data_IF_548476675549
#
_entry.id   IF_548476675549
#
_cell.length_a   1.000
_cell.length_b   1.000
_cell.length_c   1.000
_cell.angle_alpha   90.00
_cell.angle_beta   90.00
_cell.angle_gamma   90.00
#
_symmetry.space_group_name_H-M   'P 1'
#
loop_
_entity.id
_entity.type
_entity.pdbx_description
1 polymer ?
#
# COMPACT_ATOMS: atom_id res chain seq x y z
N UNK A 1 27.79 54.94 6.20
CA UNK A 1 27.44 55.82 5.08
C UNK A 1 27.41 55.04 3.43
N UNK A 2 26.44 55.38 2.47
CA UNK A 2 26.24 54.81 1.26
C UNK A 2 27.01 55.15 0.13
N UNK A 3 27.49 54.28 -1.18
CA UNK A 3 27.91 54.78 -1.92
C UNK A 3 27.24 53.71 -2.92
N UNK A 4 26.06 53.95 -3.49
CA UNK A 4 26.11 53.24 -4.46
C UNK A 4 26.08 53.85 -5.76
N UNK A 5 26.74 53.04 -7.14
CA UNK A 5 27.13 53.55 -8.34
C UNK A 5 26.85 52.33 -9.12
N UNK A 6 25.54 52.53 -9.95
CA UNK A 6 25.20 51.53 -10.84
C UNK A 6 26.29 51.43 -12.11
N UNK A 7 26.35 50.40 -12.69
CA UNK A 7 26.29 49.72 -14.28
C UNK A 7 24.84 49.20 -14.92
N UNK A 8 24.27 49.59 -15.67
CA UNK A 8 23.32 49.76 -16.48
C UNK A 8 24.25 48.81 -18.13
N UNK A 9 23.11 48.58 -18.78
CA UNK A 9 23.15 47.94 -19.98
C UNK A 9 24.18 46.75 -20.22
N UNK A 10 23.90 45.51 -20.86
CA UNK A 10 23.24 45.59 -22.58
C UNK A 10 22.39 44.99 -23.10
N UNK A 11 21.24 45.38 -23.91
CA UNK A 11 20.49 44.63 -24.98
C UNK A 11 20.52 43.67 -25.57
N UNK A 12 19.99 42.32 -25.42
CA UNK A 12 20.02 41.46 -26.69
C UNK A 12 18.62 41.20 -27.31
N UNK A 13 17.82 41.56 -27.84
CA UNK A 13 16.88 40.95 -28.64
C UNK A 13 16.70 39.79 -29.33
N UNK A 14 16.07 38.87 -29.48
CA UNK A 14 16.00 37.69 -30.01
C UNK A 14 14.60 37.05 -30.07
N UNK A 15 13.76 37.36 -31.11
CA UNK A 15 12.68 37.03 -31.70
C UNK A 15 12.44 35.32 -31.85
N UNK A 16 11.68 34.34 -31.55
CA UNK A 16 11.63 33.35 -32.50
C UNK A 16 9.93 33.00 -31.96
N UNK A 17 9.32 32.16 -33.61
CA UNK A 17 8.59 32.33 -34.13
C UNK A 17 7.13 31.66 -33.89
N UNK A 18 5.88 32.27 -33.36
CA UNK A 18 4.70 31.89 -33.52
C UNK A 18 4.15 30.50 -34.67
N UNK A 19 4.19 29.08 -34.15
CA UNK A 19 3.93 28.03 -35.09
C UNK A 19 2.34 27.85 -34.98
N UNK A 20 1.86 28.36 -36.32
CA UNK A 20 0.44 28.72 -36.27
C UNK A 20 -0.28 27.22 -35.98
N UNK A 21 -0.94 27.00 -35.25
CA UNK A 21 -1.81 25.90 -35.18
C UNK A 21 -3.00 25.63 -35.88
N UNK A 22 -2.90 25.22 -37.20
CA UNK A 22 -3.85 24.23 -38.12
C UNK A 22 -5.19 23.93 -37.58
N UNK A 23 -5.87 24.30 -36.76
CA UNK A 23 -6.89 23.40 -36.05
C UNK A 23 -7.95 22.86 -37.10
N UNK A 24 -7.58 21.72 -37.34
CA UNK A 24 -8.71 21.21 -38.77
C UNK A 24 -9.90 20.77 -38.18
N UNK A 25 -10.95 21.43 -37.99
CA UNK A 25 -11.85 21.14 -37.45
C UNK A 25 -12.81 20.43 -38.42
N UNK A 26 -12.80 19.39 -38.44
CA UNK A 26 -13.73 18.13 -39.64
C UNK A 26 -14.93 18.32 -38.40
N UNK A 27 -16.09 19.40 -38.48
CA UNK A 27 -17.50 18.52 -38.05
C UNK A 27 -17.97 17.45 -38.46
N UNK A 28 -18.57 16.53 -37.52
CA UNK A 28 -19.63 16.02 -38.21
C UNK A 28 -20.71 15.96 -37.59
N UNK A 29 -22.16 16.35 -38.52
CA UNK A 29 -23.22 16.81 -37.81
C UNK A 29 -24.46 15.56 -37.85
N UNK A 30 -23.93 14.93 -36.67
CA UNK A 30 -24.83 13.87 -35.75
C UNK A 30 -26.31 14.47 -35.62
N UNK A 31 -27.50 14.59 -36.04
CA UNK A 31 -28.86 15.23 -35.47
C UNK A 31 -29.37 13.55 -35.50
N UNK A 32 -29.00 13.32 -34.37
CA UNK A 32 -29.92 11.92 -33.52
C UNK A 32 -30.95 11.98 -32.85
N UNK A 33 -32.41 11.97 -33.66
CA UNK A 33 -33.69 12.58 -32.56
C UNK A 33 -34.13 11.19 -31.78
N UNK A 34 -34.91 11.87 -30.94
CA UNK A 34 -35.93 11.37 -30.32
C UNK A 34 -35.39 10.39 -28.82
N UNK A 35 -36.16 10.58 -27.37
CA UNK A 35 -37.69 10.90 -27.08
C UNK A 35 -37.08 11.33 -25.55
N UNK A 36 -38.28 12.39 -25.04
CA UNK A 36 -38.38 12.66 -23.93
C UNK A 36 -39.56 11.76 -23.91
N UNK A 37 -39.35 11.25 -22.33
CA UNK A 37 -40.30 10.21 -21.83
C UNK A 37 -40.23 10.66 -20.29
N UNK A 38 -41.04 10.92 -20.02
CA UNK A 38 -41.75 11.36 -18.37
C UNK A 38 -41.18 10.68 -17.10
N UNK A 39 -41.18 11.41 -16.25
CA UNK A 39 -40.81 11.45 -14.74
C UNK A 39 -42.11 10.00 -14.27
N UNK A 40 -42.01 8.55 -13.48
CA UNK A 40 -42.81 8.93 -12.63
C UNK A 40 -42.42 8.36 -11.16
N UNK A 41 -42.79 9.50 -10.20
CA UNK A 41 -42.50 9.57 -8.94
C UNK A 41 -43.97 8.25 -8.69
N UNK A 42 -42.84 7.34 -7.79
CA UNK A 42 -43.78 6.59 -7.11
C UNK A 42 -43.31 6.80 -5.72
N UNK A 43 -44.07 7.11 -4.88
CA UNK A 43 -43.76 7.31 -3.26
C UNK A 43 -44.95 6.41 -2.42
N UNK A 44 -44.16 5.45 -1.88
CA UNK A 44 -44.75 4.16 -1.49
C UNK A 44 -44.30 4.71 0.45
N UNK A 45 -45.05 5.08 1.38
CA UNK A 45 -44.71 4.75 2.55
C UNK A 45 -45.34 4.03 3.25
N UNK A 46 -45.12 2.85 3.66
CA UNK A 46 -45.00 1.95 4.95
C UNK A 46 -44.39 1.76 5.78
N UNK A 47 -43.95 2.35 7.16
CA UNK A 47 -44.22 1.87 8.45
C UNK A 47 -44.22 0.77 8.90
N UNK A 48 -43.06 0.63 10.39
CA UNK A 48 -43.09 0.13 11.39
C UNK A 48 -43.37 -1.46 11.04
N UNK A 49 -42.32 -2.34 11.91
CA UNK A 49 -42.78 -2.98 13.10
C UNK A 49 -41.25 -3.13 13.85
N UNK A 50 -41.46 -3.44 15.54
CA UNK A 50 -40.54 -3.52 16.14
C UNK A 50 -40.13 -4.97 16.28
N UNK A 51 -39.11 -5.09 17.68
CA UNK A 51 -37.81 -5.60 18.76
C UNK A 51 -38.76 -6.61 18.35
N UNK A 52 -38.19 -7.97 18.84
CA UNK A 52 -37.50 -8.80 20.27
C UNK A 52 -36.59 -9.39 19.60
N UNK A 53 -35.94 -9.96 20.86
CA UNK A 53 -34.69 -10.95 21.36
C UNK A 53 -35.88 -12.15 21.67
N UNK A 54 -35.13 -13.24 21.88
CA UNK A 54 -35.27 -13.52 23.27
C UNK A 54 -33.84 -14.15 23.60
N UNK A 55 -33.80 -14.39 25.07
CA UNK A 55 -32.23 -14.73 26.36
C UNK A 55 -32.79 -15.87 26.61
N UNK A 56 -31.67 -16.45 26.84
CA UNK A 56 -31.67 -17.76 27.67
C UNK A 56 -32.49 -18.68 28.58
N UNK A 57 -32.57 -20.26 29.04
CA UNK A 57 -32.44 -20.82 29.65
C UNK A 57 -31.84 -22.08 29.53
N UNK A 58 -30.34 -22.64 29.93
CA UNK A 58 -29.69 -22.88 31.73
C UNK A 58 -30.18 -24.49 31.47
N UNK A 59 -29.08 -24.92 32.99
CA UNK A 59 -28.91 -26.46 32.91
C UNK A 59 -28.30 -27.65 31.94
N UNK A 60 -27.83 -28.26 32.59
CA UNK A 60 -26.59 -28.21 33.62
C UNK A 60 -26.02 -30.18 33.37
N UNK A 61 -24.54 -29.91 34.41
CA UNK A 61 -23.94 -31.06 35.19
C UNK A 61 -22.85 -32.12 34.37
N UNK A 62 -22.06 -32.27 34.73
CA UNK A 62 -21.20 -32.73 35.40
C UNK A 62 -20.43 -33.82 34.59
N UNK A 63 -19.25 -34.03 34.62
CA UNK A 63 -18.77 -34.68 36.29
C UNK A 63 -16.96 -34.84 35.76
N UNK A 64 -16.18 -34.29 36.72
CA UNK A 64 -14.70 -34.59 36.97
C UNK A 64 -13.95 -35.24 36.08
N UNK A 65 -12.71 -35.34 36.59
CA UNK A 65 -12.00 -35.32 38.29
C UNK A 65 -10.20 -35.25 37.86
N UNK A 66 -9.57 -34.64 38.21
CA UNK A 66 -7.76 -35.08 38.74
C UNK A 66 -7.10 -35.70 38.05
N UNK A 67 -5.59 -35.17 38.10
CA UNK A 67 -4.91 -35.75 38.18
C UNK A 67 -3.33 -36.14 38.21
N UNK A 68 -2.42 -35.30 38.45
CA UNK A 68 -1.09 -36.14 39.05
C UNK A 68 0.55 -35.30 38.20
N UNK A 69 1.16 -34.86 38.29
CA UNK A 69 2.52 -35.23 38.05
C UNK A 69 3.29 -36.65 37.75
N UNK A 70 4.63 -36.87 37.12
CA UNK A 70 4.98 -37.95 36.97
C UNK A 70 6.79 -36.84 36.53
N UNK A 71 7.73 -36.89 37.65
CA UNK A 71 8.99 -36.48 37.26
C UNK A 71 9.94 -38.26 36.80
N UNK A 72 10.44 -38.04 35.84
CA UNK A 72 11.35 -39.55 35.36
C UNK A 72 12.92 -38.73 35.11
N UNK A 73 13.73 -38.96 36.04
CA UNK A 73 15.01 -38.72 36.07
C UNK A 73 15.83 -40.31 35.31
N UNK A 74 16.32 -40.21 34.12
CA UNK A 74 17.46 -40.32 33.72
C UNK A 74 18.78 -39.83 33.37
N UNK A 75 19.31 -40.17 34.32
CA UNK A 75 20.95 -40.50 33.64
C UNK A 75 21.57 -41.62 33.15
N UNK A 76 21.97 -40.69 32.65
CA UNK A 76 23.19 -41.64 31.21
C UNK A 76 24.57 -40.92 30.75
N UNK A 77 25.48 -40.76 31.17
CA UNK A 77 27.02 -40.16 31.34
C UNK A 77 27.02 -41.11 30.10
N UNK A 78 27.74 -41.10 28.79
CA UNK A 78 29.10 -41.38 28.10
C UNK A 78 29.60 -39.92 27.45
N UNK A 79 30.39 -40.00 27.37
CA UNK A 79 31.69 -39.17 26.43
C UNK A 79 32.49 -39.40 25.72
N UNK A 80 32.35 -39.33 24.51
CA UNK A 80 33.78 -40.01 23.89
C UNK A 80 33.63 -38.58 22.44
N UNK A 81 34.94 -37.64 22.66
CA UNK A 81 35.59 -36.76 21.80
C UNK A 81 35.87 -37.35 20.58
N UNK A 82 35.94 -36.78 19.33
CA UNK A 82 36.52 -36.57 18.02
C UNK A 82 36.09 -36.27 16.92
N UNK A 83 37.21 -35.26 17.48
CA UNK A 83 37.10 -33.78 16.21
C UNK A 83 37.84 -34.71 14.62
N UNK A 84 37.17 -34.56 13.62
CA UNK A 84 38.47 -34.40 12.24
C UNK A 84 37.02 -33.90 11.08
N UNK A 85 37.53 -32.80 10.40
CA UNK A 85 37.54 -32.18 9.37
C UNK A 85 37.73 -32.99 8.04
N UNK A 86 36.60 -33.28 7.09
CA UNK A 86 37.36 -33.45 5.92
C UNK A 86 36.01 -33.13 4.40
N UNK A 87 36.42 -32.31 3.82
CA UNK A 87 35.60 -32.00 2.39
C UNK A 87 35.54 -33.06 1.90
N UNK A 88 34.28 -32.85 0.64
CA UNK A 88 34.03 -33.05 -0.17
C UNK A 88 32.77 -34.73 -0.54
N UNK A 89 31.50 -33.90 -0.96
CA UNK A 89 30.60 -35.07 -1.16
C UNK A 89 29.61 -34.35 -1.99
N UNK A 90 29.49 -33.97 -3.20
CA UNK A 90 28.35 -33.87 -4.10
C UNK A 90 27.29 -35.17 -4.14
N UNK A 91 26.62 -34.96 -3.37
CA UNK A 91 25.52 -35.64 -3.77
C UNK A 91 24.06 -34.82 -4.09
N UNK A 92 23.62 -35.77 -5.06
CA UNK A 92 22.29 -35.34 -6.03
C UNK A 92 21.21 -35.95 -5.03
N UNK A 93 20.57 -35.30 -3.92
CA UNK A 93 19.48 -35.92 -3.61
C UNK A 93 18.03 -35.10 -4.29
N UNK A 94 17.29 -36.08 -5.42
CA UNK A 94 16.52 -36.29 -6.01
C UNK A 94 15.66 -35.96 -4.15
N UNK A 95 14.69 -35.22 -3.97
CA UNK A 95 13.88 -34.83 -2.71
C UNK A 95 12.72 -33.86 -4.22
N UNK A 96 11.97 -34.55 -3.48
CA UNK A 96 10.73 -34.10 -4.54
C UNK A 96 10.54 -32.75 -3.55
N UNK A 97 10.88 -31.47 -4.63
CA UNK A 97 11.08 -30.18 -4.08
C UNK A 97 9.91 -30.06 -3.90
N UNK A 98 8.82 -29.89 -2.41
CA UNK A 98 8.23 -28.82 -2.16
C UNK A 98 8.47 -27.35 -2.99
N UNK A 99 8.15 -27.08 -3.87
CA UNK A 99 8.09 -25.86 -4.16
C UNK A 99 8.63 -24.70 -3.01
N UNK A 100 9.87 -24.50 -2.96
CA UNK A 100 9.90 -23.58 -2.08
C UNK A 100 9.24 -22.34 -2.20
N UNK A 101 8.67 -21.88 -1.29
CA UNK A 101 8.15 -20.50 -0.98
C UNK A 101 9.43 -19.67 -0.99
N UNK A 102 9.58 -18.60 -1.86
CA UNK A 102 10.55 -17.24 -2.19
C UNK A 102 10.51 -17.03 -0.34
N UNK A 103 11.72 -16.24 0.21
CA UNK A 103 11.89 -15.37 0.89
C UNK A 103 11.50 -14.15 0.87
N UNK A 104 10.50 -13.89 2.14
CA UNK A 104 9.96 -12.76 2.31
C UNK A 104 10.69 -11.28 2.44
N UNK A 105 9.78 -10.41 1.40
CA UNK A 105 10.95 -9.36 1.41
C UNK A 105 11.24 -8.45 2.78
N UNK A 106 12.43 -7.76 3.02
CA UNK A 106 12.81 -7.43 4.23
C UNK A 106 12.63 -5.58 3.92
N UNK A 107 12.42 -4.69 5.08
CA UNK A 107 11.87 -2.91 4.78
C UNK A 107 14.04 -2.85 4.44
N UNK A 108 14.56 -3.55 4.80
CA UNK A 108 15.99 -3.50 4.23
C UNK A 108 16.51 -3.57 2.87
N UNK A 109 15.87 -5.00 2.44
CA UNK A 109 16.18 -5.35 1.22
C UNK A 109 15.40 -4.99 -0.17
N UNK A 110 14.60 -3.31 0.27
CA UNK A 110 13.82 -2.40 -0.68
C UNK A 110 13.96 -1.10 -0.64
N UNK A 111 13.98 -0.81 -2.11
CA UNK A 111 14.15 0.92 -1.65
C UNK A 111 12.37 1.03 -2.00
N UNK A 112 11.93 2.06 -0.72
CA UNK A 112 10.55 2.92 -0.91
C UNK A 112 10.75 3.84 -1.22
N UNK A 113 10.13 4.21 -2.45
CA UNK A 113 9.73 5.81 -2.88
C UNK A 113 8.20 5.92 -2.70
N UNK A 114 7.62 7.35 -2.82
CA UNK A 114 6.43 8.02 -3.32
C UNK A 114 6.50 8.48 -4.01
N UNK A 115 5.41 8.81 -5.36
CA UNK A 115 5.08 9.71 -5.79
C UNK A 115 3.77 10.14 -6.23
N UNK A 116 3.14 11.30 -6.59
CA UNK A 116 1.75 11.82 -6.75
C UNK A 116 1.65 11.06 -7.67
N UNK A 117 0.40 10.77 -7.61
CA UNK A 117 -0.32 10.93 -9.18
C UNK A 117 -0.61 12.15 -9.95
N UNK A 118 -1.02 12.15 -11.25
CA UNK A 118 -0.87 12.98 -12.12
C UNK A 118 -1.94 14.40 -12.08
N UNK A 119 -2.09 14.90 -12.02
CA UNK A 119 -3.31 15.92 -11.67
C UNK A 119 -3.70 16.79 -10.83
N UNK A 120 -4.39 17.75 -10.31
CA UNK A 120 -5.40 17.80 -9.38
C UNK A 120 -6.77 17.45 -9.13
N UNK A 121 -7.46 17.02 -8.33
CA UNK A 121 -6.76 17.42 -6.73
C UNK A 121 -5.95 15.97 -6.72
N UNK A 122 -4.98 16.33 -5.63
CA UNK A 122 -3.68 15.55 -5.36
C UNK A 122 -3.97 14.93 -4.56
N UNK A 123 -5.25 14.15 -4.33
CA UNK A 123 -5.70 12.68 -3.73
C UNK A 123 -5.17 11.69 -3.45
N UNK A 124 -3.79 11.36 -4.04
CA UNK A 124 -3.33 9.56 -4.20
C UNK A 124 -1.78 9.92 -4.86
N UNK A 125 -1.21 8.61 -3.59
CA UNK A 125 -0.06 8.65 -4.25
C UNK A 125 -0.27 7.29 -4.62
N UNK A 126 1.45 7.38 -5.18
CA UNK A 126 2.10 5.69 -5.43
C UNK A 126 2.88 5.39 -5.15
N UNK A 127 2.80 4.36 -3.77
CA UNK A 127 4.47 3.81 -3.66
C UNK A 127 5.11 2.84 -4.41
N UNK A 128 6.26 3.07 -4.15
CA UNK A 128 6.91 2.06 -5.14
C UNK A 128 8.06 1.29 -4.48
N UNK A 129 8.22 -0.05 -4.66
CA UNK A 129 8.86 -0.69 -3.56
C UNK A 129 9.95 -1.61 -4.51
N UNK A 130 10.89 -1.52 -4.79
CA UNK A 130 11.86 -1.79 -5.38
C UNK A 130 12.86 -2.68 -5.06
N UNK A 131 12.81 -3.84 -5.30
CA UNK A 131 14.32 -5.11 -4.52
C UNK A 131 15.75 -4.90 -5.20
N UNK A 132 16.39 -4.32 -4.09
CA UNK A 132 17.36 -3.76 -4.30
C UNK A 132 18.38 -5.02 -3.90
N UNK A 133 17.54 -6.09 -3.21
CA UNK A 133 18.31 -7.62 -2.71
C UNK A 133 19.35 -8.06 -3.75
N UNK A 134 19.78 -8.96 -3.55
CA UNK A 134 20.72 -9.62 -5.04
C UNK A 134 19.94 -11.19 -5.21
N UNK A 135 18.99 -11.52 -4.28
CA UNK A 135 17.88 -12.49 -5.02
C UNK A 135 16.31 -12.04 -4.92
N UNK A 136 15.60 -13.02 -5.69
CA UNK A 136 14.40 -13.02 -5.62
C UNK A 136 13.34 -12.78 -4.43
N UNK A 137 12.35 -12.15 -3.98
CA UNK A 137 11.57 -12.38 -1.99
C UNK A 137 10.38 -12.00 -2.92
N UNK A 138 8.79 -12.65 -2.14
CA UNK A 138 7.93 -12.64 -2.04
C UNK A 138 7.39 -11.22 -1.22
N UNK A 139 6.83 -10.69 -1.74
CA UNK A 139 5.78 -8.98 -1.58
C UNK A 139 4.79 -9.46 -0.91
N UNK A 140 4.32 -9.53 0.70
CA UNK A 140 2.70 -9.85 0.84
C UNK A 140 1.88 -8.43 1.59
N UNK A 141 0.79 -8.67 1.09
CA UNK A 141 -0.14 -8.25 2.02
C UNK A 141 -0.27 -6.70 1.47
N UNK A 142 -0.65 -5.84 2.26
CA UNK A 142 -0.62 -4.38 2.45
C UNK A 142 0.54 -3.32 2.94
N UNK A 143 1.16 -2.19 3.06
CA UNK A 143 1.75 -1.74 3.67
C UNK A 143 0.88 -1.52 4.80
N UNK A 144 1.78 -1.17 6.18
CA UNK A 144 0.96 -0.44 7.41
C UNK A 144 1.94 1.01 7.37
N UNK A 145 1.13 1.99 6.83
CA UNK A 145 1.81 3.09 6.77
C UNK A 145 0.68 4.04 8.01
N UNK A 146 1.51 4.44 8.27
CA UNK A 146 1.46 5.99 9.23
C UNK A 146 1.91 7.05 8.88
N UNK A 147 0.96 7.72 8.57
CA UNK A 147 1.02 8.97 8.29
C UNK A 147 1.15 10.40 9.04
N UNK A 148 0.96 10.14 10.54
CA UNK A 148 1.05 11.14 11.39
C UNK A 148 1.28 10.21 12.43
N UNK A 149 2.08 11.20 13.46
CA UNK A 149 3.03 10.16 14.90
C UNK A 149 1.91 10.49 15.81
N UNK A 150 1.13 11.21 15.69
CA UNK A 150 0.35 11.49 17.14
C UNK A 150 -1.55 10.15 17.02
N UNK A 151 -0.84 9.08 17.03
CA UNK A 151 -1.73 8.13 16.82
C UNK A 151 -3.45 7.83 16.25
N UNK A 152 -2.96 8.71 14.92
CA UNK A 152 -4.54 8.73 13.95
C UNK A 152 -4.54 7.11 13.48
N UNK A 153 -3.99 6.14 13.77
CA UNK A 153 -4.22 4.87 13.29
C UNK A 153 -2.92 4.13 12.41
N UNK A 154 -3.04 3.00 11.45
CA UNK A 154 -2.59 2.46 10.24
C UNK A 154 -3.68 2.60 9.18
N UNK A 155 -3.25 3.48 8.10
CA UNK A 155 -4.02 3.47 7.04
C UNK A 155 -4.35 2.17 6.70
N UNK A 156 -5.94 1.79 6.53
CA UNK A 156 -6.59 0.37 6.44
C UNK A 156 -6.66 0.19 4.95
N UNK A 157 -6.33 -1.00 4.43
CA UNK A 157 -6.56 -1.47 3.46
C UNK A 157 -8.03 -1.26 2.91
N UNK A 158 -8.04 -1.77 1.43
CA UNK A 158 -9.06 -1.73 0.71
C UNK A 158 -8.76 -3.37 0.37
N UNK A 159 -9.93 -4.17 0.50
CA UNK A 159 -10.15 -5.60 0.37
C UNK A 159 -9.95 -6.34 -1.14
N UNK A 160 -10.72 -5.18 -1.81
CA UNK A 160 -11.14 -5.33 -3.33
C UNK A 160 -9.35 -5.79 -4.33
N UNK A 161 -8.62 -4.74 -3.87
CA UNK A 161 -7.11 -4.64 -4.20
C UNK A 161 -6.12 -5.83 -3.85
N UNK A 162 -6.61 -6.51 -3.04
CA UNK A 162 -5.83 -7.55 -2.82
C UNK A 162 -5.69 -8.28 -4.35
N UNK A 163 -4.11 -8.88 -5.08
CA UNK A 163 -3.92 -9.49 -5.69
C UNK A 163 -4.48 -11.07 -5.81
N UNK A 164 -4.75 -11.62 -6.42
CA UNK A 164 -4.95 -13.31 -6.49
C UNK A 164 -3.94 -13.91 -6.58
N UNK A 165 -2.54 -13.59 -7.45
CA UNK A 165 -1.30 -14.45 -7.52
C UNK A 165 -0.38 -13.78 -6.32
N UNK A 166 0.51 -14.52 -5.68
CA UNK A 166 1.84 -14.06 -5.19
C UNK A 166 2.26 -12.89 -5.73
N UNK A 167 3.12 -11.79 -5.29
CA UNK A 167 3.77 -10.61 -5.67
C UNK A 167 5.29 -11.31 -5.46
N UNK A 168 6.11 -11.16 -6.14
CA UNK A 168 7.08 -12.27 -6.60
C UNK A 168 8.09 -11.21 -7.26
N UNK A 169 9.55 -10.31 -6.27
CA UNK A 169 9.66 -9.69 -6.61
C UNK A 169 11.43 -10.01 -7.14
N UNK A 170 11.57 -10.11 -8.11
CA UNK A 170 12.95 -10.58 -8.69
C UNK A 170 13.97 -9.48 -8.61
N UNK A 171 15.29 -9.23 -8.30
CA UNK A 171 16.53 -8.41 -8.31
C UNK A 171 16.05 -7.31 -9.16
N UNK A 172 15.70 -6.05 -8.87
CA UNK A 172 15.82 -4.57 -9.57
C UNK A 172 14.26 -4.56 -10.09
N UNK A 173 13.16 -5.77 -9.69
CA UNK A 173 11.92 -5.29 -10.13
C UNK A 173 10.79 -4.61 -8.64
N UNK A 174 9.76 -4.10 -9.18
CA UNK A 174 9.30 -3.36 -8.09
C UNK A 174 8.00 -3.68 -7.60
N UNK A 175 7.44 -3.69 -6.64
CA UNK A 175 6.08 -3.64 -6.87
C UNK A 175 5.15 -2.36 -6.25
N UNK A 176 3.79 -2.13 -6.31
CA UNK A 176 3.28 -0.73 -6.16
C UNK A 176 2.25 -1.14 -5.66
N UNK A 177 1.94 0.16 -4.67
CA UNK A 177 0.50 -0.01 -4.01
C UNK A 177 0.01 1.70 -4.45
N UNK A 178 -1.31 1.68 -4.59
CA UNK A 178 -1.96 3.23 -4.35
C UNK A 178 -2.62 3.37 -3.20
N UNK A 179 -2.18 4.82 -2.95
CA UNK A 179 -2.28 5.22 -1.48
C UNK A 179 -3.60 6.60 -1.94
N UNK A 180 -4.80 6.19 -1.01
CA UNK A 180 -5.93 7.85 -0.88
C UNK A 180 -5.49 8.01 0.31
N UNK A 181 -4.86 9.59 -0.08
CA UNK A 181 -4.84 10.41 1.27
C UNK A 181 -6.12 11.37 1.40
N UNK A 182 -6.62 11.62 0.71
CA UNK A 182 -7.92 12.97 1.01
C UNK A 182 -9.21 12.37 -0.07
N UNK A 183 -10.28 12.88 -0.03
CA UNK A 183 -11.20 13.28 -0.96
C UNK A 183 -11.26 14.75 -2.51
N UNK A 184 -10.33 15.35 -1.34
CA UNK A 184 -9.22 16.41 -2.38
C UNK A 184 -10.98 17.59 -2.35
N UNK A 185 -12.05 17.52 -1.14
CA UNK A 185 -13.56 18.72 -0.94
C UNK A 185 -12.68 19.47 -0.46
N UNK A 186 -12.86 21.27 -0.77
CA UNK A 186 -13.01 22.45 -0.92
C UNK A 186 -13.24 22.32 1.15
N UNK A 187 -14.23 21.45 1.29
CA UNK A 187 -14.64 21.53 2.96
C UNK A 187 -14.15 20.60 3.98
N UNK A 188 -13.23 19.60 3.44
CA UNK A 188 -12.35 18.62 3.71
C UNK A 188 -11.16 18.96 4.72
N UNK A 189 -11.08 18.59 6.10
CA UNK A 189 -10.44 18.77 7.23
C UNK A 189 -8.95 17.94 6.99
N UNK A 190 -7.94 18.41 6.61
CA UNK A 190 -6.52 17.98 6.28
C UNK A 190 -5.42 18.18 7.06
N UNK A 191 -4.58 16.86 7.23
CA UNK A 191 -3.32 17.69 7.85
C UNK A 191 -2.08 17.27 7.19
N UNK A 192 -0.77 18.43 7.27
CA UNK A 192 -0.15 18.36 6.51
C UNK A 192 1.07 17.50 6.85
N UNK A 193 1.55 16.76 5.91
CA UNK A 193 2.30 15.67 6.20
C UNK A 193 3.62 15.82 5.27
N UNK A 194 4.76 15.85 6.07
CA UNK A 194 6.56 15.48 5.05
C UNK A 194 6.92 14.65 5.30
N UNK A 195 6.83 13.44 6.24
CA UNK A 195 7.23 12.11 6.12
C UNK A 195 6.19 11.15 6.93
N UNK A 196 6.62 9.93 6.50
CA UNK A 196 5.67 8.90 7.08
C UNK A 196 6.01 7.76 6.89
N UNK A 197 5.81 6.73 7.79
CA UNK A 197 6.31 5.49 7.88
C UNK A 197 5.75 4.46 7.02
N UNK A 198 6.08 3.25 6.56
CA UNK A 198 6.11 2.41 5.85
C UNK A 198 6.88 0.89 6.65
N UNK A 199 5.65 0.15 7.49
CA UNK A 199 5.90 -0.52 8.23
C UNK A 199 5.63 -2.19 7.33
N UNK A 200 6.73 -2.90 7.13
CA UNK A 200 6.37 -4.19 6.41
C UNK A 200 5.78 -5.34 7.29
N UNK A 201 4.72 -6.17 7.64
CA UNK A 201 4.51 -6.37 9.22
C UNK A 201 4.39 -7.98 8.63
N UNK A 202 3.46 -8.30 7.48
CA UNK A 202 3.34 -9.39 7.24
C UNK A 202 4.55 -10.16 6.19
N UNK A 203 5.64 -9.11 5.84
CA UNK A 203 6.91 -9.49 5.31
C UNK A 203 7.60 -9.93 6.65
N UNK A 204 9.42 -9.97 5.72
CA UNK A 204 10.38 -10.44 6.57
C UNK A 204 10.41 -9.34 7.50
N UNK A 205 9.74 -8.11 7.72
CA UNK A 205 9.49 -6.86 8.46
C UNK A 205 10.58 -5.85 8.37
N UNK A 206 10.85 -4.98 9.11
CA UNK A 206 11.35 -4.06 9.04
C UNK A 206 10.01 -2.38 8.89
N UNK A 207 11.04 -1.44 8.38
CA UNK A 207 10.31 -0.10 8.69
C UNK A 207 11.35 0.94 7.71
N UNK A 208 10.20 1.75 6.97
CA UNK A 208 11.20 2.65 6.15
C UNK A 208 10.46 4.31 6.17
N UNK A 209 11.15 4.79 6.25
CA UNK A 209 10.58 6.57 6.56
C UNK A 209 10.42 6.52 5.27
N UNK A 210 9.47 7.11 4.49
CA UNK A 210 9.41 8.21 3.15
C UNK A 210 8.89 9.61 3.27
N UNK A 211 9.64 10.05 2.54
CA UNK A 211 9.62 11.53 2.23
C UNK A 211 8.62 11.53 1.12
N UNK A 212 7.88 12.78 1.97
CA UNK A 212 6.58 13.55 0.95
C UNK A 212 7.15 13.86 -0.87
N UNK A 213 6.59 13.56 -1.82
CA UNK A 213 7.13 13.72 -2.73
C UNK A 213 6.96 15.07 -2.97
N UNK A 214 5.78 15.99 -2.53
CA UNK A 214 5.43 17.12 -2.40
C UNK A 214 6.09 18.24 -1.34
N UNK A 215 7.25 19.26 -1.74
CA UNK A 215 7.94 19.78 -1.28
C UNK A 215 7.14 20.39 0.15
N UNK A 216 5.74 20.89 -0.30
CA UNK A 216 4.55 21.75 0.56
C UNK A 216 4.28 20.80 1.83
N UNK A 217 4.22 19.47 1.79
CA UNK A 217 3.69 18.12 1.79
C UNK A 217 2.42 17.75 1.56
N UNK A 218 1.90 16.76 2.24
CA UNK A 218 0.43 15.87 1.69
C UNK A 218 -0.33 16.32 2.37
N UNK A 219 -1.71 16.54 1.43
CA UNK A 219 -2.61 16.95 2.76
C UNK A 219 -3.85 15.43 2.98
N UNK A 220 -3.18 15.25 4.04
CA UNK A 220 -3.82 13.88 4.48
C UNK A 220 -5.38 13.94 5.30
N UNK A 221 -6.71 13.37 5.08
CA UNK A 221 -7.41 13.00 6.38
C UNK A 221 -7.48 11.70 6.31
N UNK A 222 -7.54 11.88 7.61
CA UNK A 222 -7.30 10.27 8.28
C UNK A 222 -8.57 9.69 8.82
N UNK A 223 -9.66 10.55 8.36
CA UNK A 223 -11.21 9.92 8.42
C UNK A 223 -11.62 8.91 6.56
N UNK A 224 -10.67 9.74 5.93
CA UNK A 224 -10.75 9.33 3.95
C UNK A 224 -9.83 8.85 3.80
N UNK A 225 -8.34 8.67 4.36
CA UNK A 225 -7.18 7.25 3.65
C UNK A 225 -7.49 6.31 3.74
N UNK A 226 -7.17 5.24 2.41
CA UNK A 226 -6.72 4.32 2.25
C UNK A 226 -5.24 3.76 1.38
N UNK A 227 -5.36 2.39 1.89
CA UNK A 227 -4.27 1.83 1.04
C UNK A 227 -4.67 0.72 0.32
N UNK A 228 -4.05 0.49 -0.96
CA UNK A 228 -4.37 -0.57 -1.99
C UNK A 228 -3.44 -2.44 -0.74
N UNK A 229 -3.47 -3.00 -1.83
CA UNK A 229 -2.04 -4.24 -1.90
C UNK A 229 -1.29 -4.23 -2.56
N UNK A 230 -0.37 -5.00 -2.30
CA UNK A 230 1.25 -4.32 -2.98
C UNK A 230 0.89 -5.56 -4.65
N UNK A 231 1.04 -4.93 -5.57
CA UNK A 231 1.01 -5.56 -6.65
C UNK A 231 2.45 -5.28 -7.92
N UNK A 232 2.79 -6.49 -9.05
CA UNK A 232 3.50 -6.16 -9.39
C UNK A 232 3.41 -4.85 -10.60
N UNK A 233 2.14 -4.67 -10.52
CA UNK A 233 1.84 -3.51 -11.56
C UNK A 233 1.02 -2.23 -11.57
N UNK A 234 1.63 -1.08 -11.47
CA UNK A 234 0.86 0.21 -11.18
C UNK A 234 -0.82 0.13 -11.66
N UNK A 235 -1.41 -0.05 -10.71
CA UNK A 235 -3.21 0.31 -10.58
C UNK A 235 -3.89 1.65 -10.75
N UNK A 236 -4.03 2.27 -12.05
CA UNK A 236 -4.30 3.30 -12.05
C UNK A 236 -5.74 3.34 -11.92
N UNK A 237 -6.57 3.71 -11.03
CA UNK A 237 -7.82 3.86 -10.83
C UNK A 237 -8.48 4.53 -9.67
N UNK A 238 -7.90 5.35 -8.86
CA UNK A 238 -7.63 6.03 -7.61
C UNK A 238 -8.88 6.04 -6.64
N UNK A 239 -10.12 6.20 -6.89
CA UNK A 239 -11.09 6.63 -6.56
C UNK A 239 -11.76 5.61 -5.58
N UNK A 240 -11.42 4.32 -6.12
CA UNK A 240 -12.30 2.88 -5.70
C UNK A 240 -10.95 1.86 -5.12
N UNK A 241 -9.70 2.18 -5.32
CA UNK A 241 -8.81 0.98 -6.17
C UNK A 241 -9.24 0.47 -6.88
#
# INVERSE_FOLDING_TARGET
MRAFRNRTTVLAAATTAALALALTACGDNGTGTKSAGSASSDSATVAASAAESPKAADDAAETGTTGSTGSGTGSGTAQAAGATTSSGGSGTSGGTSAKASAPLCTAKGLQITAERQDGPPYTHLTLSAKNTSGAGCEMKEYPHIHFLDNARGIVPPVAKSKPEVPVILEPGQSAYVAVRMSEGGRKESTETVKEFTVTLKANGGGMAVVKSPAPEGLSVNPQKWATGYWTTELRNGADDF
#
